data_IF_704080225890
#
_entry.id   IF_704080225890
#
_cell.length_a   1.000
_cell.length_b   1.000
_cell.length_c   1.000
_cell.angle_alpha   90.00
_cell.angle_beta   90.00
_cell.angle_gamma   90.00
#
_symmetry.space_group_name_H-M   'P 1'
#
loop_
_entity.id
_entity.type
_entity.pdbx_description
1 polymer ?
#
# COMPACT_ATOMS: atom_id res chain seq x y z
N UNK A 1 65.12 -8.76 0.00
CA UNK A 1 63.85 -9.66 1.42
C UNK A 1 64.00 -10.90 1.97
N UNK A 2 63.26 -10.92 2.96
CA UNK A 2 63.37 -12.26 4.05
C UNK A 2 61.99 -13.14 3.41
N UNK A 3 62.07 -14.46 3.66
CA UNK A 3 60.93 -15.24 3.20
C UNK A 3 59.45 -15.08 4.18
N UNK A 4 59.97 -14.57 5.38
CA UNK A 4 58.87 -13.97 6.38
C UNK A 4 58.28 -12.74 6.05
N UNK A 5 59.13 -11.77 5.87
CA UNK A 5 58.31 -11.03 4.81
C UNK A 5 57.30 -10.86 4.05
N UNK A 6 57.91 -11.94 2.87
CA UNK A 6 56.91 -11.82 1.72
C UNK A 6 55.30 -12.77 2.55
N UNK A 7 55.87 -13.82 3.60
CA UNK A 7 54.65 -14.60 3.99
C UNK A 7 53.50 -13.18 4.72
N UNK A 8 54.10 -12.43 5.59
CA UNK A 8 53.10 -11.51 6.37
C UNK A 8 52.73 -10.83 5.47
N UNK A 9 52.92 -10.26 4.22
CA UNK A 9 52.82 -9.41 3.28
C UNK A 9 51.22 -9.87 2.38
N UNK A 10 51.81 -11.19 1.99
CA UNK A 10 50.48 -11.46 1.32
C UNK A 10 49.26 -11.71 2.36
N UNK A 11 49.80 -12.68 3.48
CA UNK A 11 48.59 -12.82 4.36
C UNK A 11 48.13 -11.65 4.85
N UNK A 12 48.58 -10.58 4.89
CA UNK A 12 47.68 -9.55 5.22
C UNK A 12 46.67 -8.54 4.23
N UNK A 13 47.70 -8.84 3.09
CA UNK A 13 46.80 -8.41 1.82
C UNK A 13 44.99 -8.84 1.39
N UNK A 14 45.70 -10.75 1.84
CA UNK A 14 44.55 -11.36 1.38
C UNK A 14 43.32 -10.91 2.85
N UNK A 15 43.94 -10.69 4.22
CA UNK A 15 42.81 -10.37 4.82
C UNK A 15 42.26 -9.22 4.72
N UNK A 16 42.70 -7.88 4.92
CA UNK A 16 42.44 -6.85 4.11
C UNK A 16 41.65 -7.02 2.66
N UNK A 17 41.64 -7.92 1.94
CA UNK A 17 40.60 -7.91 1.25
C UNK A 17 39.75 -8.74 1.15
N UNK A 18 39.54 -9.50 2.11
CA UNK A 18 38.87 -10.33 3.32
C UNK A 18 37.45 -9.42 3.84
N UNK A 19 38.30 -8.53 4.29
CA UNK A 19 37.39 -7.33 5.02
C UNK A 19 36.82 -6.54 4.35
N UNK A 20 37.34 -6.16 3.25
CA UNK A 20 36.79 -5.20 2.18
C UNK A 20 35.42 -5.64 1.66
N UNK A 21 35.83 -7.35 1.06
CA UNK A 21 34.59 -7.58 0.55
C UNK A 21 33.21 -8.19 1.72
N UNK A 22 33.30 -8.84 3.21
CA UNK A 22 33.06 -8.49 4.15
C UNK A 22 31.87 -6.88 4.25
N UNK A 23 32.57 -5.56 4.50
CA UNK A 23 32.47 -4.63 4.84
C UNK A 23 31.73 -4.48 3.74
N UNK A 24 31.74 -4.91 2.37
CA UNK A 24 30.66 -4.15 1.56
C UNK A 24 29.73 -5.30 1.03
N UNK A 25 29.63 -6.37 1.87
CA UNK A 25 28.67 -7.22 1.38
C UNK A 25 27.44 -6.52 2.72
N UNK A 26 28.09 -6.40 3.71
CA UNK A 26 27.20 -5.80 4.27
C UNK A 26 26.76 -4.59 4.13
N UNK A 27 27.14 -4.06 4.02
CA UNK A 27 27.01 -2.58 3.60
C UNK A 27 25.89 -2.63 2.06
N UNK A 28 25.75 -3.59 1.54
CA UNK A 28 24.80 -4.00 0.50
C UNK A 28 23.58 -4.56 0.84
N UNK A 29 23.77 -5.26 1.73
CA UNK A 29 23.10 -6.49 2.47
C UNK A 29 21.78 -5.43 3.23
N UNK A 30 22.57 -4.21 3.67
CA UNK A 30 21.66 -3.25 4.51
C UNK A 30 21.19 -2.25 3.70
N UNK A 31 21.77 -2.09 2.45
CA UNK A 31 20.96 -0.98 0.92
C UNK A 31 19.83 -2.05 0.51
N UNK A 32 19.72 -3.18 0.76
CA UNK A 32 18.41 -3.97 0.36
C UNK A 32 17.57 -4.39 1.69
N UNK A 33 17.81 -4.39 2.82
CA UNK A 33 16.70 -4.53 4.02
C UNK A 33 16.12 -2.84 3.83
N UNK A 34 16.31 -1.93 3.49
CA UNK A 34 15.84 -0.52 4.03
C UNK A 34 14.72 -0.75 2.25
N UNK A 35 15.06 -1.16 1.10
CA UNK A 35 13.67 -1.65 0.08
C UNK A 35 12.81 -2.46 0.54
N UNK A 36 13.25 -3.89 1.71
CA UNK A 36 12.21 -4.18 2.25
C UNK A 36 11.43 -3.83 3.14
N UNK A 37 11.79 -3.43 3.94
CA UNK A 37 11.39 -2.48 4.88
C UNK A 37 10.08 -1.43 4.31
N UNK A 38 10.66 -0.84 3.00
CA UNK A 38 9.73 -0.31 2.33
C UNK A 38 8.59 -0.81 2.00
N UNK A 39 8.97 -2.10 1.13
CA UNK A 39 7.53 -2.18 0.86
C UNK A 39 6.85 -3.21 1.76
N UNK A 40 7.40 -3.66 3.04
CA UNK A 40 6.52 -4.74 4.14
C UNK A 40 6.02 -3.37 4.68
N UNK A 41 5.91 -1.59 5.01
CA UNK A 41 5.54 -0.68 5.95
C UNK A 41 4.64 -0.05 4.94
N UNK A 42 4.69 -0.06 3.91
CA UNK A 42 4.08 1.36 3.06
C UNK A 42 3.12 0.21 1.95
N UNK A 43 4.26 -0.78 0.87
CA UNK A 43 3.48 -1.01 -0.26
C UNK A 43 2.50 -2.19 -0.04
N UNK A 44 2.41 -3.26 1.43
CA UNK A 44 1.51 -4.10 1.69
C UNK A 44 0.34 -3.38 2.38
N UNK A 45 0.27 -2.61 3.07
CA UNK A 45 -0.88 -2.22 4.03
C UNK A 45 -1.41 -1.62 3.06
N UNK A 46 -0.97 -0.67 2.05
CA UNK A 46 -1.34 -0.30 1.23
C UNK A 46 -2.82 -0.45 0.30
N UNK A 47 -1.71 -2.14 -0.19
CA UNK A 47 -2.38 -2.70 -1.21
C UNK A 47 -3.83 -3.69 -0.64
N UNK A 48 -3.44 -3.59 0.93
CA UNK A 48 -5.17 -4.29 1.36
C UNK A 48 -6.20 -3.57 1.87
N UNK A 49 -4.98 -2.29 2.19
CA UNK A 49 -6.81 -0.96 1.90
C UNK A 49 -7.28 -0.97 0.94
N UNK A 50 -6.52 -0.66 -0.27
CA UNK A 50 -7.44 -0.72 -1.57
C UNK A 50 -8.26 -2.06 -1.76
N UNK A 51 -7.96 -3.38 -1.18
CA UNK A 51 -8.63 -4.48 -1.61
C UNK A 51 -10.03 -4.09 -0.84
N UNK A 52 -9.67 -3.32 0.85
CA UNK A 52 -10.75 -3.24 1.63
C UNK A 52 -12.09 -2.54 0.95
N UNK A 53 -11.17 -1.39 0.55
CA UNK A 53 -12.20 -0.36 -0.49
C UNK A 53 -13.33 -1.01 -1.48
N UNK A 54 -12.34 -1.73 -1.87
CA UNK A 54 -13.18 -2.42 -3.50
C UNK A 54 -14.31 -3.19 -3.03
N UNK A 55 -13.81 -3.98 -1.71
CA UNK A 55 -15.16 -4.91 -0.98
C UNK A 55 -16.22 -4.16 -0.75
N UNK A 56 -15.57 -3.12 0.31
CA UNK A 56 -17.08 -1.99 0.33
C UNK A 56 -17.67 -1.83 -1.00
N UNK A 57 -17.03 -1.22 -1.73
CA UNK A 57 -17.90 -0.63 -3.50
C UNK A 57 -18.68 -2.24 -3.27
N UNK A 58 -18.33 -3.21 -3.68
CA UNK A 58 -18.88 -4.13 -4.36
C UNK A 58 -20.19 -4.54 -3.76
N UNK A 59 -19.96 -4.05 -2.51
CA UNK A 59 -21.25 -4.68 -1.75
C UNK A 59 -21.81 -3.27 -1.56
N UNK A 60 -21.86 -2.40 -1.66
CA UNK A 60 -22.69 -1.27 -1.86
C UNK A 60 -23.53 -1.13 -3.28
N UNK A 61 -22.76 -1.63 -3.91
CA UNK A 61 -23.54 -1.91 -5.86
C UNK A 61 -24.31 -3.22 -5.58
N UNK A 62 -23.98 -4.07 -4.55
CA UNK A 62 -25.01 -5.36 -4.16
C UNK A 62 -26.54 -4.70 -3.51
N UNK A 63 -25.96 -3.62 -2.81
CA UNK A 63 -27.11 -3.05 -1.79
C UNK A 63 -28.23 -2.24 -3.00
N UNK A 64 -27.35 -1.66 -3.71
CA UNK A 64 -28.49 -0.65 -4.67
C UNK A 64 -29.11 -1.67 -6.42
N UNK A 65 -28.22 -2.91 -6.31
CA UNK A 65 -29.48 -3.52 -6.54
C UNK A 65 -30.35 -4.07 -6.29
N UNK A 66 -30.62 -4.68 -5.24
CA UNK A 66 -31.58 -4.93 -3.88
C UNK A 66 -32.28 -4.01 -3.89
N UNK A 67 -31.69 -2.66 -3.26
CA UNK A 67 -32.74 -1.36 -3.04
C UNK A 67 -34.27 -1.33 -4.56
N UNK A 68 -32.90 -1.01 -5.46
CA UNK A 68 -34.27 -1.05 -6.76
C UNK A 68 -34.93 -2.46 -7.29
N UNK A 69 -34.55 -3.68 -6.62
CA UNK A 69 -35.39 -4.75 -6.61
C UNK A 69 -36.43 -4.67 -5.92
N UNK A 70 -36.15 -4.29 -4.75
CA UNK A 70 -37.48 -4.46 -4.02
C UNK A 70 -38.78 -4.03 -3.79
N UNK A 71 -39.91 -4.86 -4.04
CA UNK A 71 -41.16 -4.77 -4.31
C UNK A 71 -41.90 -4.04 -3.05
N UNK A 72 -41.34 -3.99 -1.64
CA UNK A 72 -42.19 -3.21 -0.92
C UNK A 72 -41.29 -1.87 -0.07
N UNK A 73 -41.76 -0.82 0.19
CA UNK A 73 -41.08 0.36 1.49
C UNK A 73 -40.03 0.18 2.07
N UNK A 74 -40.50 -1.12 3.32
CA UNK A 74 -39.95 -1.60 3.98
C UNK A 74 -38.48 -1.55 3.52
N UNK A 75 -38.11 -2.99 2.68
CA UNK A 75 -36.99 -3.21 2.68
C UNK A 75 -35.96 -2.09 1.76
N UNK A 76 -37.20 -1.14 0.82
CA UNK A 76 -36.58 -0.40 0.21
C UNK A 76 -35.35 0.65 1.33
N UNK A 77 -36.16 1.21 2.19
CA UNK A 77 -35.49 2.00 3.19
C UNK A 77 -34.40 1.19 4.03
N UNK A 78 -34.83 0.01 4.49
CA UNK A 78 -33.57 -0.85 4.81
C UNK A 78 -32.32 -0.67 3.75
N UNK A 79 -32.13 -0.90 2.30
CA UNK A 79 -31.49 -1.25 1.80
C UNK A 79 -30.83 0.53 1.45
N UNK A 80 -31.53 1.14 1.78
CA UNK A 80 -31.27 2.38 1.13
C UNK A 80 -30.36 3.15 2.42
N UNK A 81 -30.60 2.83 3.81
CA UNK A 81 -29.71 2.76 4.87
C UNK A 81 -28.27 2.34 5.19
N UNK A 82 -28.48 0.99 4.16
CA UNK A 82 -27.27 0.07 4.24
C UNK A 82 -26.67 0.89 3.42
N UNK A 83 -26.48 1.56 2.03
CA UNK A 83 -25.96 2.29 0.84
C UNK A 83 -25.60 3.26 1.88
N UNK A 84 -25.88 4.35 2.88
CA UNK A 84 -25.47 5.28 3.20
C UNK A 84 -24.32 4.40 4.09
N UNK A 85 -24.52 3.46 5.18
CA UNK A 85 -23.58 3.07 5.70
C UNK A 85 -21.93 2.68 5.28
N UNK A 86 -22.42 2.11 3.77
CA UNK A 86 -21.72 1.56 2.56
C UNK A 86 -20.37 2.78 1.94
N UNK A 87 -21.03 3.92 2.06
CA UNK A 87 -21.09 5.19 1.64
C UNK A 87 -19.70 6.04 2.74
N UNK A 88 -20.44 5.59 3.79
CA UNK A 88 -19.62 6.28 5.10
C UNK A 88 -18.54 5.22 5.20
N UNK A 89 -18.57 4.23 5.41
CA UNK A 89 -17.38 3.43 5.45
C UNK A 89 -16.43 3.35 4.19
N UNK A 90 -16.57 3.42 3.01
CA UNK A 90 -16.13 3.70 1.80
C UNK A 90 -15.31 5.33 2.04
N UNK A 91 -16.30 6.09 2.51
CA UNK A 91 -15.34 7.15 2.41
C UNK A 91 -14.09 6.91 3.79
N UNK A 92 -14.55 6.81 4.83
CA UNK A 92 -13.37 6.36 5.95
C UNK A 92 -12.23 5.94 5.09
N UNK A 93 -12.49 4.93 4.50
CA UNK A 93 -11.31 3.58 4.42
C UNK A 93 -10.27 4.76 3.54
N UNK A 94 -11.01 5.28 2.56
CA UNK A 94 -10.47 6.05 1.29
C UNK A 94 -9.55 7.17 2.06
N UNK A 95 -9.95 8.03 3.28
CA UNK A 95 -9.34 8.80 4.25
C UNK A 95 -7.93 7.96 4.76
N UNK A 96 -8.64 7.06 5.59
CA UNK A 96 -7.25 6.19 6.22
C UNK A 96 -6.37 6.42 5.28
N UNK A 97 -6.72 5.46 4.08
CA UNK A 97 -5.31 5.05 3.19
C UNK A 97 -4.78 6.86 2.74
N UNK A 98 -5.31 7.59 2.19
CA UNK A 98 -4.60 9.28 2.47
C UNK A 98 -4.12 9.64 2.98
N UNK A 99 -4.64 9.52 4.48
CA UNK A 99 -3.34 9.60 5.54
C UNK A 99 -2.35 9.10 5.96
N UNK A 100 -2.26 7.61 6.31
CA UNK A 100 -1.54 7.12 6.85
C UNK A 100 -0.79 5.70 5.76
N UNK A 101 -0.97 5.84 4.45
CA UNK A 101 -0.48 4.69 3.53
C UNK A 101 -0.19 5.22 2.10
N UNK A 102 -0.27 6.74 1.61
CA UNK A 102 0.76 7.08 0.46
C UNK A 102 1.83 6.64 0.79
N UNK A 103 2.69 6.16 -0.03
CA UNK A 103 3.78 5.45 -0.79
C UNK A 103 4.52 6.20 -1.09
N UNK A 104 3.64 7.10 -2.42
CA UNK A 104 4.17 8.12 -2.81
C UNK A 104 3.59 9.08 -4.06
N UNK A 105 3.82 10.16 -4.55
CA UNK A 105 3.53 10.81 -5.32
C UNK A 105 2.29 10.97 -6.53
N UNK A 106 2.81 9.59 -6.84
CA UNK A 106 1.87 8.78 -8.26
C UNK A 106 0.45 8.43 -7.22
N UNK A 107 0.52 7.94 -6.37
CA UNK A 107 -0.54 7.26 -5.06
C UNK A 107 -1.45 8.77 -5.33
N UNK A 108 -1.30 9.70 -4.35
CA UNK A 108 -1.92 10.83 -4.13
C UNK A 108 -2.24 11.51 -5.52
N UNK A 109 -1.56 11.17 -6.66
CA UNK A 109 -2.09 11.76 -8.24
C UNK A 109 -3.59 10.66 -8.58
N UNK A 110 -2.93 9.77 -8.49
CA UNK A 110 -4.25 8.23 -8.99
C UNK A 110 -5.24 8.17 -7.57
N UNK A 111 -5.38 8.35 -6.58
CA UNK A 111 -6.52 9.26 -5.61
C UNK A 111 -7.17 10.49 -5.77
N UNK A 112 -6.61 11.36 -6.24
CA UNK A 112 -7.24 12.39 -6.78
C UNK A 112 -8.34 12.23 -8.09
N UNK A 113 -7.53 11.14 -8.60
CA UNK A 113 -7.98 10.54 -10.39
C UNK A 113 -9.65 10.59 -9.55
N UNK A 114 -9.36 9.58 -8.44
CA UNK A 114 -10.72 7.95 -8.33
C UNK A 114 -11.77 8.44 -7.65
N UNK A 115 -11.59 9.97 -7.21
CA UNK A 115 -12.01 11.04 -6.34
C UNK A 115 -12.93 11.74 -6.94
N UNK A 116 -12.27 12.33 -8.21
CA UNK A 116 -13.00 13.04 -9.24
C UNK A 116 -13.83 12.33 -9.97
N UNK A 117 -13.87 11.19 -9.92
CA UNK A 117 -14.63 10.21 -10.66
C UNK A 117 -16.05 9.65 -9.91
N UNK A 118 -15.23 9.31 -8.27
CA UNK A 118 -16.97 9.08 -7.48
C UNK A 118 -17.32 10.49 -6.95
N UNK A 119 -17.05 11.55 -7.83
CA UNK A 119 -18.19 12.72 -7.15
C UNK A 119 -19.33 12.07 -7.34
N UNK A 120 -20.76 12.40 -6.50
CA UNK A 120 -22.08 12.25 -7.04
C UNK A 120 -22.27 13.35 -7.69
N UNK A 121 -22.77 12.22 -8.87
CA UNK A 121 -23.57 12.85 -10.10
C UNK A 121 -24.94 13.83 -9.31
N UNK A 122 -24.50 15.29 -9.21
CA UNK A 122 -25.36 15.68 -8.56
C UNK A 122 -26.74 15.83 -8.90
N UNK A 123 -27.93 15.22 -8.97
CA UNK A 123 -29.52 15.17 -9.28
C UNK A 123 -29.86 16.50 -10.38
N UNK A 124 -29.65 15.98 -11.67
CA UNK A 124 -30.15 17.32 -12.54
C UNK A 124 -31.80 16.93 -11.80
N UNK A 125 -32.31 18.55 -11.94
CA UNK A 125 -32.96 18.58 -11.10
C UNK A 125 -34.56 18.41 -12.04
#
# INVERSE_FOLDING_TARGET
MKISQRLLLTLSTALVALLAVGSFGLWQLKQANTRFDYIAENTMPSVLALDHVKDTFAEMRVQVYRHVLANNPELKQKEEQLIRESDQKLASELNDYEKNLISNQEDRDLLAKDRLRSRPMKPDG
#
